data_IF_441174784915
#
_entry.id   IF_441174784915
#
_cell.length_a   1.000
_cell.length_b   1.000
_cell.length_c   1.000
_cell.angle_alpha   90.00
_cell.angle_beta   90.00
_cell.angle_gamma   90.00
#
_symmetry.space_group_name_H-M   'P 1'
#
loop_
_entity.id
_entity.type
_entity.pdbx_description
1 polymer ?
#
# COMPACT_ATOMS: atom_id res chain seq x y z
N UNK A 1 2.54 -4.20 7.43
CA UNK A 1 2.90 -3.18 8.07
C UNK A 1 3.08 -2.45 6.16
N UNK A 2 2.44 -1.33 5.93
CA UNK A 2 2.28 -1.14 4.84
C UNK A 2 3.65 0.38 5.37
N UNK A 3 4.21 0.49 3.94
CA UNK A 3 4.84 1.48 4.13
C UNK A 3 4.56 2.68 4.02
N UNK A 4 4.87 3.47 5.24
CA UNK A 4 4.22 4.33 5.74
C UNK A 4 4.62 6.04 4.66
N UNK A 5 4.23 7.03 5.03
CA UNK A 5 4.20 8.25 4.20
C UNK A 5 5.50 8.33 3.75
N UNK A 6 5.65 8.40 2.47
CA UNK A 6 7.09 8.28 1.83
C UNK A 6 7.92 10.01 2.42
N UNK A 7 9.11 9.89 2.35
CA UNK A 7 9.49 11.40 2.73
C UNK A 7 9.76 12.22 1.97
N UNK A 8 9.30 12.23 0.50
CA UNK A 8 9.52 13.31 -0.46
C UNK A 8 7.96 13.97 -0.62
N UNK A 9 7.01 13.05 -0.05
CA UNK A 9 5.48 13.88 0.25
C UNK A 9 5.45 14.35 1.39
N UNK A 10 6.42 14.39 2.55
CA UNK A 10 6.46 14.77 3.65
C UNK A 10 6.84 15.99 3.28
N UNK A 11 8.50 15.98 2.85
CA UNK A 11 9.49 17.06 2.12
C UNK A 11 8.76 18.36 1.67
N UNK A 12 7.80 17.88 0.61
CA UNK A 12 6.85 18.65 -0.10
C UNK A 12 5.93 19.43 1.24
N UNK A 13 5.00 18.88 2.06
CA UNK A 13 3.96 19.09 2.80
C UNK A 13 5.01 20.08 3.49
N UNK A 14 5.78 19.56 4.13
CA UNK A 14 6.56 20.42 5.18
C UNK A 14 6.86 22.19 4.34
N UNK A 15 7.63 21.99 2.89
CA UNK A 15 7.36 23.01 1.96
C UNK A 15 6.82 24.23 2.19
N UNK A 16 5.39 23.56 1.91
CA UNK A 16 4.12 23.90 2.14
C UNK A 16 4.18 24.50 2.66
N UNK A 17 3.61 23.89 4.04
CA UNK A 17 3.54 24.43 5.10
C UNK A 17 4.38 25.93 5.57
N UNK A 18 5.67 25.63 5.55
CA UNK A 18 6.41 27.04 5.54
C UNK A 18 5.76 27.86 5.28
N UNK A 19 5.81 27.92 3.94
CA UNK A 19 5.14 28.60 2.97
C UNK A 19 3.91 29.78 3.66
N UNK A 20 2.96 28.76 3.55
CA UNK A 20 1.74 28.68 4.43
C UNK A 20 1.70 29.28 5.64
N UNK A 21 2.78 29.35 6.64
CA UNK A 21 3.24 30.41 7.89
C UNK A 21 3.85 31.16 7.83
N UNK A 22 4.56 31.58 6.21
CA UNK A 22 5.57 32.48 6.34
C UNK A 22 6.57 32.54 7.21
N UNK A 23 7.02 30.93 7.45
CA UNK A 23 8.47 30.94 7.90
C UNK A 23 9.49 30.73 7.30
N UNK A 24 10.98 31.85 7.24
CA UNK A 24 11.60 31.51 6.33
C UNK A 24 12.98 30.89 7.26
N UNK A 25 13.12 30.30 7.92
CA UNK A 25 13.99 29.83 8.82
C UNK A 25 13.91 28.03 8.61
N UNK A 26 14.94 27.62 9.01
CA UNK A 26 15.54 26.39 9.02
C UNK A 26 15.15 25.03 10.32
N UNK A 27 14.86 26.04 11.19
CA UNK A 27 15.14 25.57 12.95
C UNK A 27 14.11 25.02 13.16
N UNK A 28 12.60 25.11 12.71
CA UNK A 28 11.33 23.95 12.50
C UNK A 28 11.27 22.50 12.22
N UNK A 29 12.16 22.68 10.90
CA UNK A 29 11.92 21.65 9.83
C UNK A 29 11.87 20.69 10.17
N UNK A 30 12.30 19.47 11.29
CA UNK A 30 12.33 18.80 11.47
C UNK A 30 10.78 18.71 12.38
N UNK A 31 10.50 19.52 12.94
CA UNK A 31 8.70 19.82 13.58
C UNK A 31 8.39 19.41 12.92
N UNK A 32 7.90 20.57 11.97
CA UNK A 32 7.18 20.85 10.81
C UNK A 32 6.57 19.40 10.09
N UNK A 33 8.21 18.76 9.80
CA UNK A 33 8.32 17.69 9.46
C UNK A 33 7.03 16.51 9.83
N UNK A 34 7.85 16.46 11.31
CA UNK A 34 6.69 15.15 12.11
C UNK A 34 5.20 15.81 11.90
N UNK A 35 4.57 16.78 12.31
CA UNK A 35 3.39 17.34 11.75
C UNK A 35 2.70 16.99 10.62
N UNK A 36 3.91 17.22 9.50
CA UNK A 36 3.10 17.12 8.35
C UNK A 36 3.13 15.60 8.09
N UNK A 37 3.87 14.35 8.50
CA UNK A 37 3.46 13.14 8.52
C UNK A 37 2.46 12.55 9.28
N UNK A 38 2.11 13.11 10.34
CA UNK A 38 0.71 12.82 11.43
C UNK A 38 -0.18 13.60 11.03
N UNK A 39 0.04 14.52 9.99
CA UNK A 39 -1.62 15.47 9.59
C UNK A 39 -2.24 13.96 8.09
N UNK A 40 -0.62 13.70 7.40
CA UNK A 40 -0.85 13.46 6.16
C UNK A 40 -1.78 11.56 6.63
N UNK A 41 -0.77 10.56 7.85
CA UNK A 41 -1.76 9.70 8.21
C UNK A 41 -3.04 10.35 8.19
N UNK A 42 -3.20 10.60 9.23
CA UNK A 42 -4.55 11.40 9.86
C UNK A 42 -5.96 10.78 9.10
N UNK A 43 -4.98 12.21 7.79
CA UNK A 43 -6.25 12.28 6.67
C UNK A 43 -6.27 11.07 5.49
N UNK A 44 -5.74 10.34 5.95
CA UNK A 44 -5.92 8.74 5.04
C UNK A 44 -6.40 8.10 5.65
N UNK A 45 -6.50 8.26 7.35
CA UNK A 45 -7.35 7.41 8.26
C UNK A 45 -8.87 7.58 8.56
N UNK A 46 -8.76 9.01 8.56
CA UNK A 46 -10.33 9.80 8.51
C UNK A 46 -10.87 9.50 7.07
N UNK A 47 -10.26 9.57 6.19
CA UNK A 47 -11.26 9.69 4.52
C UNK A 47 -10.84 8.02 4.63
N UNK A 48 -10.38 7.26 5.06
CA UNK A 48 -10.45 5.66 4.47
C UNK A 48 -9.85 4.81 3.41
N UNK A 49 -9.16 6.36 2.64
CA UNK A 49 -8.36 6.51 1.50
C UNK A 49 -6.75 6.65 1.90
N UNK A 50 -6.20 6.19 0.84
CA UNK A 50 -4.75 6.21 0.43
C UNK A 50 -4.36 7.64 -0.68
N UNK A 51 -4.32 8.77 -0.36
CA UNK A 51 -4.38 10.00 -0.78
C UNK A 51 -2.90 10.04 -1.46
N UNK A 52 -1.75 9.56 -0.84
CA UNK A 52 -0.78 9.70 -1.18
C UNK A 52 -0.16 8.47 -1.99
N UNK A 53 0.14 8.85 -3.12
CA UNK A 53 1.03 7.64 -4.20
C UNK A 53 1.74 6.90 -3.65
N UNK A 54 1.32 5.99 -3.45
CA UNK A 54 2.70 4.86 -3.16
C UNK A 54 2.49 3.56 -3.23
N UNK A 55 4.09 2.71 -3.29
CA UNK A 55 4.17 1.53 -3.18
C UNK A 55 3.41 0.59 -2.11
N UNK A 56 2.83 -0.29 -2.33
CA UNK A 56 2.07 -1.34 -0.99
C UNK A 56 1.95 -2.46 -1.28
N UNK A 57 2.16 -3.50 -0.30
CA UNK A 57 1.92 -4.93 -0.57
C UNK A 57 0.62 -5.58 0.35
N UNK A 58 -0.12 -5.46 -0.18
CA UNK A 58 -1.33 -6.61 0.47
C UNK A 58 -1.46 -7.97 0.85
N UNK A 59 -1.57 -8.46 1.34
CA UNK A 59 -1.88 -10.11 1.66
C UNK A 59 -3.32 -10.25 2.36
N UNK A 60 -3.97 -10.76 1.12
CA UNK A 60 -5.38 -11.44 1.41
C UNK A 60 -5.53 -12.85 1.93
N UNK A 61 -6.88 -13.59 2.17
CA UNK A 61 -6.75 -14.84 1.85
C UNK A 61 -7.45 -15.36 0.89
N UNK A 62 -7.05 -16.42 0.17
CA UNK A 62 -7.77 -16.57 -1.84
C UNK A 62 -9.06 -17.28 -1.51
N UNK A 63 -9.83 -16.26 -2.25
CA UNK A 63 -11.02 -16.52 -2.46
C UNK A 63 -11.01 -17.17 -3.92
N UNK A 64 -12.27 -18.00 -4.52
CA UNK A 64 -12.39 -18.22 -5.61
C UNK A 64 -13.46 -16.95 -6.12
N UNK A 65 -13.92 -16.30 -5.47
CA UNK A 65 -14.99 -14.89 -5.90
C UNK A 65 -13.87 -13.33 -5.85
N UNK A 66 -14.62 -12.19 -6.24
CA UNK A 66 -14.18 -10.99 -6.13
C UNK A 66 -14.32 -10.77 -4.91
N UNK A 67 -13.23 -10.67 -4.61
CA UNK A 67 -12.51 -9.92 -2.97
C UNK A 67 -12.24 -8.50 -2.87
N UNK A 68 -12.51 -7.39 -2.64
CA UNK A 68 -12.20 -6.21 -1.72
C UNK A 68 -10.71 -5.89 -1.44
N UNK A 69 -9.97 -5.10 -2.37
CA UNK A 69 -8.93 -4.69 -1.67
C UNK A 69 -9.02 -3.70 -0.17
N UNK A 70 -8.40 -3.95 0.21
CA UNK A 70 -8.53 -2.92 2.29
C UNK A 70 -8.59 -1.17 1.50
N UNK A 71 -7.33 -1.09 0.85
CA UNK A 71 -7.10 0.36 0.01
C UNK A 71 -7.48 0.82 -1.37
N UNK A 72 -8.10 1.82 -0.85
CA UNK A 72 -8.37 2.83 -2.23
C UNK A 72 -8.06 4.42 -2.14
N UNK A 73 -8.16 4.99 -3.49
CA UNK A 73 -8.52 4.42 -4.46
C UNK A 73 -7.14 3.69 -5.12
N UNK A 74 -7.44 2.77 -5.70
CA UNK A 74 -6.41 1.65 -6.42
C UNK A 74 -5.90 2.10 -8.31
N UNK A 75 -4.89 2.22 -8.31
CA UNK A 75 -4.58 3.27 -10.23
C UNK A 75 -4.16 1.29 -10.70
N UNK A 76 -3.50 0.68 -10.50
CA UNK A 76 -2.96 0.05 -10.90
C UNK A 76 -2.83 -1.04 -9.97
N UNK A 77 -2.50 -2.68 -10.74
CA UNK A 77 -2.11 -3.82 -10.20
C UNK A 77 -0.82 -4.70 -11.08
N UNK A 78 0.58 -4.01 -10.36
CA UNK A 78 1.52 -4.79 -10.72
C UNK A 78 1.69 -6.42 -11.02
N UNK A 79 1.53 -6.61 -10.29
CA UNK A 79 1.59 -8.15 -10.22
C UNK A 79 0.72 -8.93 -9.30
N UNK A 80 0.58 -9.77 -9.10
CA UNK A 80 -0.15 -11.31 -8.11
C UNK A 80 1.03 -11.90 -7.91
N UNK A 81 1.09 -12.60 -6.43
CA UNK A 81 1.98 -13.75 -6.75
C UNK A 81 0.83 -14.86 -5.90
N UNK A 82 1.19 -15.83 -5.34
CA UNK A 82 0.93 -17.15 -4.88
C UNK A 82 2.03 -17.56 -3.82
N UNK A 83 1.93 -17.22 -2.54
CA UNK A 83 2.55 -17.62 -1.41
C UNK A 83 2.11 -18.92 -0.38
N UNK A 84 2.90 -19.70 -0.59
CA UNK A 84 2.26 -21.02 0.08
C UNK A 84 2.86 -20.83 1.12
N UNK A 85 2.37 -21.47 2.42
CA UNK A 85 2.99 -22.01 3.85
C UNK A 85 4.28 -22.47 3.95
N UNK A 86 4.65 -23.23 2.90
CA UNK A 86 5.95 -23.46 2.79
C UNK A 86 6.32 -23.69 1.35
N UNK A 87 7.64 -22.84 0.93
CA UNK A 87 8.24 -22.95 -0.21
C UNK A 87 8.45 -21.52 -0.98
N UNK A 88 8.42 -21.57 -2.20
CA UNK A 88 9.21 -20.07 -2.77
C UNK A 88 7.46 -19.05 -3.55
N UNK A 89 7.53 -18.30 -3.64
CA UNK A 89 6.47 -17.60 -4.11
C UNK A 89 6.55 -17.64 -5.74
N UNK A 90 4.92 -18.19 -6.22
CA UNK A 90 5.50 -18.06 -7.59
C UNK A 90 4.09 -16.82 -8.18
N UNK A 91 4.48 -16.24 -9.44
CA UNK A 91 4.07 -15.02 -10.18
C UNK A 91 2.86 -15.87 -10.58
N UNK A 92 1.74 -15.26 -10.35
CA UNK A 92 0.23 -15.17 -11.27
C UNK A 92 0.28 -13.83 -12.34
N UNK A 93 -0.16 -14.23 -13.70
CA UNK A 93 -0.20 -13.39 -14.75
C UNK A 93 -1.87 -12.54 -13.97
N UNK A 94 -1.13 -11.25 -14.37
CA UNK A 94 -2.21 -10.37 -14.26
C UNK A 94 -3.89 -9.97 -14.78
N UNK A 95 -4.94 -10.61 -14.29
CA UNK A 95 -6.25 -10.34 -15.40
C UNK A 95 -6.95 -12.13 -15.42
N UNK A 96 -6.05 -13.12 -14.94
CA UNK A 96 -6.77 -14.51 -14.92
C UNK A 96 -7.63 -14.31 -13.64
N UNK A 97 -8.95 -14.25 -13.69
CA UNK A 97 -9.93 -14.97 -12.76
C UNK A 97 -10.02 -16.04 -12.36
N UNK A 98 -9.29 -17.39 -12.98
CA UNK A 98 -9.86 -18.26 -12.65
C UNK A 98 -8.12 -19.10 -12.58
N UNK A 99 -8.07 -19.70 -11.16
CA UNK A 99 -6.83 -20.43 -10.92
C UNK A 99 -6.74 -21.55 -11.63
N UNK A 100 -5.83 -22.02 -12.16
CA UNK A 100 -5.82 -23.51 -13.08
C UNK A 100 -6.14 -24.37 -11.89
N UNK A 101 -6.92 -25.39 -12.44
CA UNK A 101 -7.82 -26.40 -11.71
C UNK A 101 -6.94 -27.70 -11.17
N UNK A 102 -5.59 -27.48 -12.02
CA UNK A 102 -5.01 -28.81 -12.14
C UNK A 102 -3.07 -28.27 -12.11
N UNK A 103 -2.78 -29.07 -10.98
CA UNK A 103 -1.61 -29.41 -10.83
C UNK A 103 -1.11 -28.92 -9.49
N UNK A 104 -1.61 -28.47 -8.55
CA UNK A 104 -0.89 -28.24 -6.98
C UNK A 104 -1.62 -28.99 -6.25
N UNK A 105 -0.73 -29.82 -5.55
CA UNK A 105 -1.32 -30.52 -4.23
C UNK A 105 -2.65 -29.84 -3.40
N UNK A 106 -3.10 -30.22 -2.77
CA UNK A 106 -4.49 -29.72 -2.54
C UNK A 106 -3.79 -29.83 -0.47
N UNK A 107 -2.62 -30.08 -0.25
CA UNK A 107 -2.72 -30.46 1.34
C UNK A 107 -1.96 -29.39 1.63
N UNK A 108 -2.33 -28.35 1.78
CA UNK A 108 -2.13 -27.71 2.80
C UNK A 108 -2.88 -26.76 3.01
N UNK A 109 -3.56 -26.63 4.03
CA UNK A 109 -4.59 -25.81 4.79
C UNK A 109 -3.94 -24.24 4.85
N UNK A 110 -4.91 -23.28 4.68
CA UNK A 110 -5.00 -21.61 4.69
C UNK A 110 -3.25 -20.91 4.55
N UNK A 111 -3.96 -19.67 3.92
CA UNK A 111 -3.23 -18.76 3.48
C UNK A 111 -2.12 -18.53 2.18
N UNK A 112 -3.01 -17.77 1.49
CA UNK A 112 -3.04 -17.02 0.10
C UNK A 112 -3.15 -15.71 -0.22
N UNK A 113 -2.15 -14.78 -0.72
CA UNK A 113 -1.87 -13.57 -0.09
C UNK A 113 -1.59 -12.84 -1.15
N UNK A 114 -2.65 -11.06 -1.85
CA UNK A 114 -2.15 -10.61 -2.93
C UNK A 114 -1.27 -9.52 -3.07
N UNK A 115 -0.10 -9.53 -3.70
CA UNK A 115 0.80 -7.90 -3.82
C UNK A 115 0.40 -6.75 -4.70
N UNK A 116 0.10 -5.69 -4.32
CA UNK A 116 -0.55 -4.96 -5.19
C UNK A 116 0.11 -3.60 -4.71
N UNK A 117 0.64 -2.58 -5.75
CA UNK A 117 0.92 -1.50 -6.04
C UNK A 117 0.41 -0.05 -6.98
N UNK A 118 0.23 1.40 -6.93
CA UNK A 118 -0.41 2.37 -7.09
C UNK A 118 -1.77 2.76 -6.94
N UNK A 119 -1.38 3.36 -6.12
CA UNK A 119 -2.75 4.28 -6.14
C UNK A 119 -2.46 5.80 -6.69
#
# INVERSE_FOLDING_TARGET
MDAGIPADAIAAARDAVKTHLRAAGGGEDGLIAQHAASALGLCEAYTGQLLIVRALTMTLAARRDWQRLTHAPVRAISGVAWLPVVGEPSAIPVGVTRLPSQGVPQRAVNGCFLRFFVV
#
